data_IF_353663502177
#
_entry.id   IF_353663502177
#
_cell.length_a   1.000
_cell.length_b   1.000
_cell.length_c   1.000
_cell.angle_alpha   90.00
_cell.angle_beta   90.00
_cell.angle_gamma   90.00
#
_symmetry.space_group_name_H-M   'P 1'
#
loop_
_entity.id
_entity.type
_entity.pdbx_description
1 polymer ?
#
# COMPACT_ATOMS: atom_id res chain seq x y z
N UNK A 1 -49.18 -3.21 -5.30
CA UNK A 1 -48.67 -4.27 -6.42
C UNK A 1 -47.47 -3.27 -7.32
N UNK A 2 -46.11 -3.44 -6.94
CA UNK A 2 -45.02 -3.50 -7.73
C UNK A 2 -44.68 -4.43 -8.53
N UNK A 3 -44.70 -4.61 -9.96
CA UNK A 3 -44.91 -5.18 -11.02
C UNK A 3 -43.50 -6.38 -11.06
N UNK A 4 -43.28 -7.60 -10.82
CA UNK A 4 -42.01 -8.10 -11.29
C UNK A 4 -41.34 -7.51 -12.85
N UNK A 5 -40.42 -7.27 -12.90
CA UNK A 5 -39.80 -7.26 -13.97
C UNK A 5 -38.27 -8.51 -14.19
N UNK A 6 -38.79 -9.52 -14.72
CA UNK A 6 -38.34 -10.60 -14.83
C UNK A 6 -36.89 -10.35 -15.92
N UNK A 7 -35.65 -10.17 -15.47
CA UNK A 7 -34.43 -9.98 -16.18
C UNK A 7 -33.41 -11.52 -16.79
N UNK A 8 -33.33 -11.32 -17.81
CA UNK A 8 -32.56 -12.72 -18.39
C UNK A 8 -30.73 -12.76 -18.22
N UNK A 9 -30.08 -13.32 -17.77
CA UNK A 9 -28.49 -13.49 -17.54
C UNK A 9 -27.88 -13.19 -18.67
N UNK A 10 -27.74 -12.10 -19.15
CA UNK A 10 -26.62 -11.82 -20.38
C UNK A 10 -25.28 -12.40 -20.25
N UNK A 11 -24.67 -13.84 -20.40
CA UNK A 11 -23.69 -14.06 -20.61
C UNK A 11 -22.62 -14.00 -19.36
N UNK A 12 -21.80 -15.23 -19.17
CA UNK A 12 -20.75 -15.32 -17.94
C UNK A 12 -19.58 -15.68 -18.87
N UNK A 13 -18.94 -14.41 -19.25
CA UNK A 13 -17.54 -14.50 -19.96
C UNK A 13 -17.00 -15.02 -18.54
N UNK A 14 -15.79 -16.36 -19.11
CA UNK A 14 -14.93 -17.32 -18.75
C UNK A 14 -14.14 -16.84 -17.74
N UNK A 15 -14.29 -15.20 -17.11
CA UNK A 15 -13.23 -14.77 -15.98
C UNK A 15 -13.72 -14.41 -14.70
N UNK A 16 -15.57 -14.54 -15.40
CA UNK A 16 -15.95 -14.51 -13.36
C UNK A 16 -16.03 -13.50 -12.92
N UNK A 17 -15.75 -12.06 -13.54
CA UNK A 17 -15.88 -11.04 -12.64
C UNK A 17 -17.03 -10.38 -12.93
N UNK A 18 -17.65 -9.68 -12.12
CA UNK A 18 -18.72 -8.95 -12.13
C UNK A 18 -18.36 -7.38 -11.55
N UNK A 19 -17.78 -6.22 -12.43
CA UNK A 19 -18.08 -4.69 -11.61
C UNK A 19 -18.62 -4.21 -11.97
N UNK A 20 -19.74 -3.89 -10.55
CA UNK A 20 -20.86 -2.89 -10.66
C UNK A 20 -20.55 -1.49 -9.72
N UNK A 21 -20.77 -0.43 -11.20
CA UNK A 21 -20.43 1.12 -10.39
C UNK A 21 -21.77 2.08 -10.33
N UNK A 22 -22.81 1.21 -9.39
CA UNK A 22 -23.58 2.38 -9.17
C UNK A 22 -24.51 1.59 -7.77
N UNK A 23 -25.32 2.31 -7.34
CA UNK A 23 -25.97 2.03 -6.10
C UNK A 23 -27.29 1.25 -6.38
N UNK A 24 -26.88 0.04 -6.26
CA UNK A 24 -28.25 -1.24 -6.31
C UNK A 24 -28.50 -1.96 -5.61
N UNK A 25 -29.91 -2.85 -5.30
CA UNK A 25 -29.63 -3.78 -4.31
C UNK A 25 -28.99 -5.32 -5.44
N UNK A 26 -28.56 -6.30 -5.36
CA UNK A 26 -28.27 -7.56 -6.41
C UNK A 26 -29.08 -8.85 -5.66
N UNK A 27 -29.50 -9.64 -5.94
CA UNK A 27 -29.69 -10.99 -5.88
C UNK A 27 -28.70 -12.01 -6.16
N UNK A 28 -28.10 -12.86 -5.69
CA UNK A 28 -27.30 -14.09 -5.88
C UNK A 28 -27.81 -15.04 -6.57
N UNK A 29 -27.29 -15.61 -7.50
CA UNK A 29 -27.49 -16.87 -8.27
C UNK A 29 -26.89 -18.14 -7.21
N UNK A 30 -27.56 -19.31 -7.31
CA UNK A 30 -26.55 -20.31 -6.02
C UNK A 30 -26.48 -21.14 -7.19
N UNK A 31 -24.80 -21.31 -7.64
CA UNK A 31 -24.44 -22.80 -7.75
C UNK A 31 -23.56 -23.27 -7.28
N UNK A 32 -23.19 -24.45 -6.37
CA UNK A 32 -22.16 -25.34 -6.04
C UNK A 32 -21.02 -24.36 -6.10
N UNK A 33 -21.01 -24.42 -4.75
CA UNK A 33 -19.66 -23.85 -3.49
C UNK A 33 -19.24 -22.80 -3.72
N UNK A 34 -19.53 -21.81 -4.49
CA UNK A 34 -18.88 -19.91 -3.60
C UNK A 34 -19.94 -19.55 -3.53
N UNK A 35 -19.42 -18.60 -2.28
CA UNK A 35 -20.29 -17.36 -1.92
C UNK A 35 -19.24 -16.30 -1.36
N UNK A 36 -19.40 -15.20 -2.34
CA UNK A 36 -18.70 -14.47 -2.43
C UNK A 36 -19.81 -12.89 -1.55
N UNK A 37 -19.72 -12.61 -0.74
CA UNK A 37 -20.64 -11.95 -0.35
C UNK A 37 -20.10 -10.64 -0.57
N UNK A 38 -20.59 -9.46 -1.23
CA UNK A 38 -20.24 -8.23 -1.71
C UNK A 38 -21.25 -7.11 -0.78
N UNK A 39 -21.20 -7.34 0.90
CA UNK A 39 -21.52 -5.93 0.94
C UNK A 39 -20.72 -4.78 0.88
N UNK A 40 -21.22 -3.83 0.62
CA UNK A 40 -20.83 -2.71 0.60
C UNK A 40 -20.53 -1.88 1.85
N UNK A 41 -18.81 -1.92 2.04
CA UNK A 41 -18.85 -1.26 3.97
C UNK A 41 -19.12 0.17 3.31
N UNK A 42 -20.57 1.19 3.75
CA UNK A 42 -20.66 1.79 3.50
C UNK A 42 -19.91 3.04 4.13
N UNK A 43 -18.80 2.65 5.21
CA UNK A 43 -18.14 3.45 5.60
C UNK A 43 -16.70 3.26 5.15
N UNK A 44 -16.86 2.90 4.43
CA UNK A 44 -15.13 2.69 3.32
C UNK A 44 -14.76 3.24 2.34
N UNK A 45 -14.02 4.16 2.09
CA UNK A 45 -12.80 4.26 2.81
C UNK A 45 -13.25 4.98 3.77
N UNK A 46 -12.71 4.71 5.36
CA UNK A 46 -12.70 5.57 6.54
C UNK A 46 -12.41 7.18 6.09
N UNK A 47 -13.25 8.05 6.95
CA UNK A 47 -12.76 9.55 6.97
C UNK A 47 -10.90 9.84 7.61
N UNK A 48 -10.04 10.61 7.43
CA UNK A 48 -9.02 10.43 8.09
C UNK A 48 -9.27 11.38 9.55
N UNK A 49 -10.30 11.70 9.77
CA UNK A 49 -11.26 12.35 11.04
C UNK A 49 -12.20 11.00 11.67
N UNK A 50 -12.21 9.43 10.81
CA UNK A 50 -12.05 8.52 12.05
C UNK A 50 -11.69 8.25 13.42
N UNK A 51 -12.48 8.14 14.79
CA UNK A 51 -11.31 8.33 15.64
C UNK A 51 -10.36 7.14 15.71
N UNK A 52 -10.82 6.00 15.21
CA UNK A 52 -9.47 4.87 15.02
C UNK A 52 -8.32 5.03 13.66
N UNK A 53 -8.69 5.63 13.07
CA UNK A 53 -7.48 6.50 12.33
C UNK A 53 -6.35 7.43 12.84
N UNK A 54 -7.28 8.30 13.60
CA UNK A 54 -6.89 9.33 14.78
C UNK A 54 -6.16 8.44 15.82
N UNK A 55 -6.74 8.07 16.10
CA UNK A 55 -6.08 7.00 17.34
C UNK A 55 -4.66 6.04 16.83
N UNK A 56 -4.90 5.55 15.94
CA UNK A 56 -3.74 4.92 15.13
C UNK A 56 -2.30 5.84 14.66
N UNK A 57 -2.60 6.56 14.60
CA UNK A 57 -1.84 8.00 14.05
C UNK A 57 -1.58 8.55 14.83
N UNK A 58 -2.01 8.69 16.12
CA UNK A 58 -1.25 9.43 17.56
C UNK A 58 -0.24 7.60 17.70
N UNK A 59 -0.76 6.88 18.02
CA UNK A 59 0.02 5.46 18.43
C UNK A 59 1.40 5.93 17.51
N UNK A 60 1.07 5.91 16.00
CA UNK A 60 2.86 5.92 15.06
C UNK A 60 3.01 6.98 15.38
N UNK A 61 2.71 8.38 16.09
CA UNK A 61 3.65 9.25 15.73
C UNK A 61 4.53 8.75 17.22
N UNK A 62 4.01 8.28 18.63
CA UNK A 62 4.47 7.88 19.32
C UNK A 62 6.16 6.42 19.09
N UNK A 63 6.04 6.14 18.06
CA UNK A 63 6.71 5.18 17.31
C UNK A 63 8.07 5.40 16.78
N UNK A 64 7.84 7.12 16.56
CA UNK A 64 8.62 7.59 15.48
C UNK A 64 9.97 7.75 16.36
N UNK A 65 11.44 7.73 15.87
CA UNK A 65 12.34 7.73 16.77
C UNK A 65 13.23 8.95 16.57
N UNK A 66 14.61 9.67 17.69
CA UNK A 66 15.05 10.57 17.38
C UNK A 66 15.88 11.02 15.62
N UNK A 67 15.93 9.66 15.35
CA UNK A 67 16.26 9.40 13.69
C UNK A 67 15.13 10.19 12.87
N UNK A 68 14.18 10.61 13.22
CA UNK A 68 12.61 10.66 12.03
C UNK A 68 12.41 8.91 11.06
N UNK A 69 13.30 7.57 11.97
CA UNK A 69 12.75 6.57 11.02
C UNK A 69 11.75 6.10 12.44
N UNK A 70 11.30 4.69 11.69
CA UNK A 70 10.42 3.84 12.69
C UNK A 70 11.08 2.23 12.63
N UNK A 71 10.58 1.83 13.86
CA UNK A 71 11.00 0.78 14.32
C UNK A 71 10.90 0.26 15.77
N UNK A 72 10.95 -1.21 16.47
CA UNK A 72 10.97 -0.88 17.74
C UNK A 72 12.19 -0.80 18.46
N UNK A 73 13.38 -1.53 18.41
CA UNK A 73 14.45 -1.45 19.69
C UNK A 73 15.25 0.16 18.49
N UNK A 74 15.43 0.03 17.20
CA UNK A 74 15.48 0.88 16.13
C UNK A 74 15.15 0.94 15.15
N UNK A 75 15.55 2.26 14.10
CA UNK A 75 14.72 2.54 13.02
C UNK A 75 14.76 1.31 12.03
N UNK A 76 14.30 1.38 11.09
CA UNK A 76 14.00 0.14 10.13
C UNK A 76 13.85 0.51 8.97
N UNK A 77 14.92 0.48 7.48
CA UNK A 77 14.09 1.44 6.25
C UNK A 77 12.54 0.91 6.47
N UNK A 78 12.41 -0.39 6.06
CA UNK A 78 11.15 -0.95 5.68
C UNK A 78 10.22 -0.80 6.43
N UNK A 79 10.13 -0.21 8.03
CA UNK A 79 9.24 0.26 8.50
C UNK A 79 8.62 1.45 8.52
N UNK A 80 10.06 2.39 8.37
CA UNK A 80 9.69 3.40 7.83
C UNK A 80 9.04 3.56 6.46
N UNK A 81 9.44 3.30 5.31
CA UNK A 81 8.67 3.26 4.79
C UNK A 81 7.46 2.78 3.98
N UNK A 82 6.73 1.89 5.46
CA UNK A 82 5.14 1.60 5.69
C UNK A 82 4.74 2.63 6.66
N UNK A 83 5.53 3.09 7.25
CA UNK A 83 5.18 4.55 8.04
C UNK A 83 4.74 5.53 7.02
N UNK A 84 5.54 5.64 6.33
CA UNK A 84 5.23 6.77 5.09
C UNK A 84 3.97 6.37 3.90
N UNK A 85 4.26 5.52 3.81
CA UNK A 85 2.66 4.90 3.04
C UNK A 85 1.25 5.17 3.83
N UNK A 86 1.40 4.79 5.51
CA UNK A 86 0.57 4.68 5.99
C UNK A 86 -0.04 6.54 6.32
N UNK A 87 1.09 7.43 6.66
CA UNK A 87 0.24 8.97 6.95
C UNK A 87 0.48 9.51 5.26
N UNK A 88 0.87 9.45 4.33
CA UNK A 88 -0.10 9.54 3.12
C UNK A 88 -1.36 9.29 3.14
N UNK A 89 -1.73 7.71 3.39
CA UNK A 89 -3.28 7.60 3.03
C UNK A 89 -3.83 7.84 4.13
N UNK A 90 -3.37 8.75 5.17
CA UNK A 90 -4.19 9.23 6.22
C UNK A 90 -4.28 10.91 5.89
N UNK A 91 -3.48 11.24 4.40
CA UNK A 91 -3.95 12.54 3.77
C UNK A 91 -2.94 13.59 4.87
N UNK A 92 -2.18 13.08 5.39
CA UNK A 92 -1.08 13.60 5.96
C UNK A 92 0.77 13.80 5.05
N UNK A 93 1.21 15.06 5.47
CA UNK A 93 2.67 15.17 4.65
C UNK A 93 3.57 14.32 5.65
N UNK A 94 4.31 12.90 5.45
CA UNK A 94 5.35 12.89 5.83
C UNK A 94 6.49 13.56 6.38
N UNK A 95 6.64 14.57 5.52
CA UNK A 95 7.77 15.73 5.77
C UNK A 95 7.15 16.50 6.77
N UNK A 96 6.06 16.72 7.51
CA UNK A 96 5.46 17.02 8.66
C UNK A 96 5.77 16.64 10.30
N UNK A 97 6.46 15.11 9.95
CA UNK A 97 6.07 14.27 10.81
C UNK A 97 7.53 14.54 11.21
N UNK A 98 8.02 15.24 12.10
CA UNK A 98 9.28 15.63 12.90
C UNK A 98 9.25 15.09 14.33
N UNK A 99 10.09 14.42 14.79
CA UNK A 99 10.96 14.40 16.22
C UNK A 99 12.23 13.98 15.88
N UNK A 100 12.79 15.28 17.09
CA UNK A 100 13.95 16.40 16.65
C UNK A 100 14.74 16.76 15.21
N UNK A 101 13.54 17.22 14.55
CA UNK A 101 13.87 18.02 13.60
C UNK A 101 14.13 17.31 12.38
N UNK A 102 13.80 15.87 12.19
CA UNK A 102 14.11 14.86 11.39
C UNK A 102 12.66 14.13 11.28
N UNK A 103 12.44 13.91 10.03
CA UNK A 103 11.25 13.33 9.11
C UNK A 103 11.49 11.76 8.67
N UNK A 104 10.57 10.63 8.78
CA UNK A 104 10.98 9.94 8.42
C UNK A 104 11.20 9.88 6.47
N UNK A 105 11.18 10.75 5.93
CA UNK A 105 11.77 11.46 4.23
C UNK A 105 13.15 11.67 4.70
N UNK A 106 13.66 12.29 5.77
CA UNK A 106 14.83 11.95 6.08
C UNK A 106 15.52 11.30 6.65
N UNK A 107 15.02 10.62 6.66
CA UNK A 107 15.55 8.82 7.67
C UNK A 107 15.61 8.10 6.14
N UNK A 108 15.04 8.25 5.37
CA UNK A 108 15.19 7.48 3.92
C UNK A 108 16.37 8.05 3.19
N UNK A 109 16.57 9.30 2.68
CA UNK A 109 18.04 9.87 2.47
C UNK A 109 18.85 9.96 2.88
N UNK A 110 18.83 9.65 4.54
CA UNK A 110 20.45 9.13 5.07
C UNK A 110 20.60 8.24 4.97
N UNK A 111 19.96 6.82 4.83
CA UNK A 111 20.10 6.05 4.79
C UNK A 111 20.56 4.71 3.73
N UNK A 112 19.32 5.36 2.39
CA UNK A 112 19.75 4.50 1.52
C UNK A 112 20.78 4.03 1.00
N UNK A 113 21.81 5.02 1.10
CA UNK A 113 23.21 4.63 0.29
C UNK A 113 23.95 3.42 1.04
N UNK A 114 23.07 2.80 2.43
CA UNK A 114 23.77 1.46 3.56
C UNK A 114 22.83 0.15 2.84
N UNK A 115 21.44 0.69 2.80
CA UNK A 115 20.57 -0.13 1.85
C UNK A 115 20.21 -0.74 1.30
N UNK A 116 20.71 -0.10 0.11
CA UNK A 116 20.54 -0.46 -1.42
C UNK A 116 21.26 -2.41 -1.67
N UNK A 117 22.71 -2.02 -0.83
CA UNK A 117 23.13 -2.97 -1.20
C UNK A 117 22.49 -4.38 -0.32
N UNK A 118 21.80 -4.23 0.50
CA UNK A 118 21.07 -5.29 1.18
C UNK A 118 19.73 -5.36 0.51
N UNK A 119 19.11 -4.20 -0.55
CA UNK A 119 17.51 -4.32 -0.88
C UNK A 119 17.38 -5.74 -1.49
N UNK A 120 16.69 -6.60 -1.02
CA UNK A 120 15.76 -7.85 -2.07
C UNK A 120 14.76 -6.75 -3.18
N UNK A 121 14.55 -7.61 -3.89
CA UNK A 121 13.58 -6.90 -4.89
C UNK A 121 11.71 -6.82 -4.33
N UNK A 122 11.70 -7.22 -3.27
CA UNK A 122 10.46 -6.84 -2.36
C UNK A 122 10.87 -5.28 -1.78
N UNK A 123 11.94 -5.40 -1.58
CA UNK A 123 12.56 -4.13 -0.40
C UNK A 123 12.91 -2.51 -1.59
N UNK A 124 13.41 -3.03 -2.57
CA UNK A 124 13.00 -1.89 -3.83
C UNK A 124 12.05 -1.49 -4.79
N UNK A 125 11.14 -2.58 -4.33
CA UNK A 125 9.35 -2.21 -5.04
C UNK A 125 8.23 -1.57 -3.62
N UNK A 126 8.98 -1.81 -2.37
CA UNK A 126 8.49 -1.36 -1.37
C UNK A 126 8.94 0.29 -1.06
N UNK A 127 10.07 0.65 -1.32
CA UNK A 127 10.71 2.06 -1.02
C UNK A 127 10.35 2.78 -2.44
N UNK A 128 10.09 2.09 -4.10
CA UNK A 128 9.32 2.82 -4.93
C UNK A 128 8.40 2.97 -4.35
N UNK A 129 7.27 2.31 -4.15
CA UNK A 129 5.76 2.92 -3.47
C UNK A 129 5.93 3.93 -2.55
N UNK A 130 7.03 3.90 -1.05
CA UNK A 130 7.25 4.65 -0.14
C UNK A 130 7.43 6.26 -1.08
N UNK A 131 8.03 5.79 -1.95
CA UNK A 131 8.37 7.53 -2.67
C UNK A 131 7.87 8.09 -3.32
N UNK A 132 6.53 7.10 -4.01
CA UNK A 132 6.05 7.49 -5.01
C UNK A 132 4.66 8.45 -3.96
N UNK A 133 4.09 7.45 -2.77
CA UNK A 133 3.31 8.01 -1.81
C UNK A 133 4.24 9.46 -1.56
N UNK A 134 5.11 9.49 -1.43
CA UNK A 134 5.84 10.90 -0.48
C UNK A 134 5.71 11.74 -1.47
N UNK A 135 5.30 11.89 -3.04
CA UNK A 135 5.85 12.45 -4.27
C UNK A 135 7.19 12.98 -4.53
N UNK A 136 8.38 11.80 -4.21
CA UNK A 136 9.07 11.70 -4.61
C UNK A 136 9.69 10.88 -5.95
N UNK A 137 10.73 11.41 -6.52
CA UNK A 137 11.50 10.72 -8.09
C UNK A 137 11.82 9.17 -7.23
N UNK A 138 11.25 8.04 -7.50
CA UNK A 138 11.61 6.71 -7.37
C UNK A 138 13.32 6.37 -8.37
N UNK A 139 13.18 7.38 -9.14
CA UNK A 139 13.81 7.03 -10.93
C UNK A 139 15.79 7.80 -10.44
N UNK A 140 15.26 8.77 -9.48
CA UNK A 140 16.81 9.41 -8.86
C UNK A 140 16.34 9.60 -7.13
N UNK A 141 16.44 8.84 -6.69
CA UNK A 141 16.51 8.85 -5.10
C UNK A 141 17.73 9.19 -4.36
N UNK A 142 18.48 10.34 -4.24
CA UNK A 142 19.60 10.20 -3.98
C UNK A 142 20.52 9.70 -4.29
N UNK A 143 20.61 9.72 -6.19
CA UNK A 143 21.33 9.48 -7.48
C UNK A 143 21.19 8.00 -7.46
N UNK A 144 19.86 7.18 -6.84
CA UNK A 144 19.70 6.06 -7.24
C UNK A 144 18.35 5.90 -8.26
N UNK A 145 18.36 5.29 -9.19
CA UNK A 145 16.99 4.86 -10.02
C UNK A 145 16.60 3.42 -9.39
N UNK A 146 16.15 3.56 -8.84
CA UNK A 146 15.15 2.36 -8.03
C UNK A 146 14.36 1.30 -8.70
N UNK A 147 13.93 2.22 -9.79
CA UNK A 147 12.79 1.63 -11.08
C UNK A 147 13.87 0.90 -11.53
N UNK A 148 14.78 0.90 -12.30
CA UNK A 148 15.74 0.24 -13.32
C UNK A 148 16.33 -0.81 -12.25
N UNK A 149 16.69 -0.64 -10.87
CA UNK A 149 17.12 -1.72 -9.65
C UNK A 149 16.27 -2.68 -9.92
N UNK A 150 14.69 -2.57 -9.63
CA UNK A 150 13.95 -3.42 -10.02
C UNK A 150 13.43 -3.96 -11.07
N UNK A 151 13.67 -3.43 -12.28
CA UNK A 151 13.40 -3.61 -13.95
C UNK A 151 14.67 -5.46 -14.12
N UNK A 152 16.12 -4.43 -13.72
CA UNK A 152 17.21 -5.89 -13.62
C UNK A 152 17.07 -6.87 -12.68
N UNK A 153 16.04 -6.87 -11.38
CA UNK A 153 15.24 -8.16 -11.08
C UNK A 153 14.41 -9.20 -11.56
N UNK A 154 13.99 -8.36 -12.93
CA UNK A 154 13.28 -8.93 -14.02
C UNK A 154 13.71 -10.60 -14.65
N UNK A 155 13.40 -11.85 -14.58
CA UNK A 155 14.01 -12.32 -15.13
C UNK A 155 13.79 -12.29 -17.08
N UNK A 156 14.24 -13.23 -17.76
CA UNK A 156 13.75 -13.04 -18.68
C UNK A 156 12.51 -14.08 -19.18
N UNK A 157 12.17 -15.11 -18.46
CA UNK A 157 10.84 -14.93 -18.53
C UNK A 157 9.58 -14.90 -17.59
N UNK A 158 9.93 -13.40 -17.39
CA UNK A 158 9.17 -12.42 -17.06
C UNK A 158 9.07 -12.67 -15.22
N UNK A 159 9.85 -13.92 -14.55
CA UNK A 159 9.65 -13.94 -13.27
C UNK A 159 10.59 -12.76 -12.55
N UNK A 160 9.73 -11.98 -11.44
CA UNK A 160 10.43 -11.38 -10.52
C UNK A 160 10.87 -11.40 -9.70
N UNK A 161 11.93 -11.76 -9.07
CA UNK A 161 12.83 -11.93 -8.01
C UNK A 161 13.02 -13.73 -7.46
N UNK A 162 13.80 -13.73 -7.01
CA UNK A 162 14.45 -15.35 -6.97
C UNK A 162 13.49 -16.16 -5.63
N UNK A 163 13.14 -15.77 -4.59
CA UNK A 163 12.94 -16.46 -3.75
C UNK A 163 11.05 -17.13 -3.84
N UNK A 164 10.91 -18.12 -3.50
CA UNK A 164 9.37 -19.00 -3.81
C UNK A 164 8.88 -18.54 -2.11
N UNK A 165 9.55 -17.97 -1.08
CA UNK A 165 8.95 -17.44 -0.03
C UNK A 165 9.26 -16.15 1.04
N UNK A 166 8.37 -15.17 0.86
CA UNK A 166 8.90 -13.98 1.06
C UNK A 166 7.21 -13.92 2.01
N UNK A 167 7.77 -13.63 2.96
CA UNK A 167 6.25 -12.92 3.90
C UNK A 167 6.20 -11.74 4.07
N UNK A 168 5.18 -10.85 3.57
CA UNK A 168 5.10 -9.27 3.24
C UNK A 168 4.75 -9.12 4.48
#
# INVERSE_FOLDING_TARGET
>A
MVGNKSFEVLDLNADGWVVVRESGSFTASISTGRFAVLTLWNGFPFSEKDERIVKALKYLRNLQRDDGGFGEEKSLFFATSWAIMAIVSANERPEDWKKNGKSPLDYLRENIREEIARMGTADIARTILALVYAGEDPRNFEGYDLVKMLEEKVKENGQIGDYVYTTI
#
